data_IF_158928365160
#
_entry.id   IF_158928365160
#
_cell.length_a   1.000
_cell.length_b   1.000
_cell.length_c   1.000
_cell.angle_alpha   90.00
_cell.angle_beta   90.00
_cell.angle_gamma   90.00
#
_symmetry.space_group_name_H-M   'P 1'
#
loop_
_entity.id
_entity.type
_entity.pdbx_description
1 polymer ?
#
# COMPACT_ATOMS: atom_id res chain seq x y z
N UNK A 1 -92.69 -40.80 -4.76
CA UNK A 1 -92.38 -42.16 -5.20
C UNK A 1 -90.73 -42.02 -5.47
N UNK A 2 -89.75 -42.72 -5.06
CA UNK A 2 -88.73 -42.77 -5.25
C UNK A 2 -87.06 -42.38 -5.68
N UNK A 3 -86.48 -41.73 -4.79
CA UNK A 3 -84.74 -42.13 -4.42
C UNK A 3 -84.02 -42.26 -5.74
N UNK A 4 -82.74 -41.72 -5.81
CA UNK A 4 -81.37 -42.03 -5.73
C UNK A 4 -80.63 -40.77 -5.49
N UNK A 5 -80.33 -40.63 -4.32
CA UNK A 5 -78.92 -39.63 -3.99
C UNK A 5 -77.85 -40.43 -3.56
N UNK A 6 -76.62 -40.58 -4.68
CA UNK A 6 -75.64 -41.04 -4.63
C UNK A 6 -74.94 -40.77 -3.08
N UNK A 7 -74.79 -41.72 -2.20
CA UNK A 7 -74.11 -41.46 -1.30
C UNK A 7 -72.41 -41.61 -1.51
N UNK A 8 -71.57 -40.67 -1.25
CA UNK A 8 -70.22 -41.27 -0.75
C UNK A 8 -69.96 -41.40 0.28
N UNK A 9 -69.02 -43.10 0.25
CA UNK A 9 -68.55 -43.10 1.83
C UNK A 9 -68.04 -42.81 2.27
N UNK A 10 -68.04 -42.33 3.50
CA UNK A 10 -67.37 -41.36 4.63
C UNK A 10 -66.13 -41.66 4.94
N UNK A 11 -64.91 -41.05 4.20
CA UNK A 11 -63.49 -41.36 4.31
C UNK A 11 -63.16 -41.33 5.87
N UNK A 12 -62.76 -42.50 6.64
CA UNK A 12 -62.11 -42.56 8.27
C UNK A 12 -61.61 -41.25 8.29
N UNK A 13 -61.89 -40.42 9.45
CA UNK A 13 -60.46 -39.39 9.77
C UNK A 13 -59.68 -40.17 10.32
N UNK A 14 -58.38 -39.56 9.18
CA UNK A 14 -56.98 -39.88 9.65
C UNK A 14 -56.69 -39.43 10.86
N UNK A 15 -56.59 -40.07 11.61
CA UNK A 15 -55.51 -39.05 13.02
C UNK A 15 -54.07 -38.84 12.39
N UNK A 16 -53.96 -37.30 11.94
CA UNK A 16 -53.02 -36.91 11.45
C UNK A 16 -51.67 -37.68 12.41
N UNK A 17 -50.47 -38.37 11.45
CA UNK A 17 -49.59 -38.65 12.08
C UNK A 17 -48.81 -37.29 12.84
N UNK A 18 -48.31 -37.05 13.35
CA UNK A 18 -47.24 -36.08 14.77
C UNK A 18 -45.92 -36.11 13.60
N UNK A 19 -45.99 -35.14 13.52
CA UNK A 19 -44.23 -34.60 12.76
C UNK A 19 -43.08 -35.69 13.76
N UNK A 20 -42.26 -36.11 13.12
CA UNK A 20 -41.40 -36.80 13.81
C UNK A 20 -40.47 -35.93 14.51
N UNK A 21 -40.96 -34.80 14.91
CA UNK A 21 -39.80 -33.70 15.45
C UNK A 21 -40.67 -33.33 16.56
N UNK A 22 -41.36 -33.67 17.57
CA UNK A 22 -41.63 -32.74 18.61
C UNK A 22 -40.44 -32.80 19.19
N UNK A 23 -39.96 -31.30 19.30
CA UNK A 23 -39.25 -30.45 19.80
C UNK A 23 -38.92 -31.22 21.73
N UNK A 24 -37.84 -31.63 21.97
CA UNK A 24 -38.12 -32.40 23.34
C UNK A 24 -38.15 -30.48 24.02
N UNK A 25 -39.00 -30.99 25.21
CA UNK A 25 -39.02 -29.66 26.54
C UNK A 25 -37.70 -29.74 26.51
N UNK A 26 -37.26 -27.90 26.64
CA UNK A 26 -36.19 -27.45 26.87
C UNK A 26 -35.83 -28.45 28.02
N UNK A 27 -34.23 -28.90 28.72
CA UNK A 27 -34.40 -29.53 30.14
C UNK A 27 -34.63 -28.54 31.04
N UNK A 28 -35.32 -28.76 31.82
CA UNK A 28 -35.33 -28.04 33.28
C UNK A 28 -34.08 -28.26 34.09
N UNK A 29 -33.40 -27.01 33.77
CA UNK A 29 -31.81 -26.66 34.65
C UNK A 29 -32.56 -27.16 36.42
N UNK A 30 -31.55 -27.73 36.94
CA UNK A 30 -32.05 -27.68 38.55
C UNK A 30 -31.85 -26.76 39.13
N UNK A 31 -32.50 -26.61 40.21
CA UNK A 31 -32.62 -25.22 40.97
C UNK A 31 -31.83 -24.89 41.83
N UNK A 32 -30.80 -26.23 42.11
CA UNK A 32 -29.61 -25.56 42.53
C UNK A 32 -28.19 -26.76 42.27
N UNK A 33 -27.35 -26.37 42.10
CA UNK A 33 -26.24 -26.93 41.46
C UNK A 33 -24.85 -26.67 42.50
N UNK A 34 -24.47 -27.98 42.96
CA UNK A 34 -22.86 -27.48 43.98
C UNK A 34 -21.63 -26.76 42.55
N UNK A 35 -20.62 -26.57 43.39
CA UNK A 35 -19.64 -25.67 42.24
C UNK A 35 -18.90 -26.91 41.78
N UNK A 36 -18.46 -28.08 42.36
CA UNK A 36 -18.00 -29.40 42.05
C UNK A 36 -18.85 -29.73 40.56
N UNK A 37 -20.23 -30.17 41.24
CA UNK A 37 -21.06 -30.87 40.01
C UNK A 37 -21.17 -29.94 38.72
N UNK A 38 -21.13 -28.50 38.92
CA UNK A 38 -21.10 -28.08 37.95
C UNK A 38 -19.74 -28.11 37.32
N UNK A 39 -19.02 -27.85 37.36
CA UNK A 39 -17.43 -28.99 37.17
C UNK A 39 -16.89 -29.90 36.18
N UNK A 40 -17.89 -30.66 36.81
CA UNK A 40 -18.32 -32.26 36.33
C UNK A 40 -19.15 -32.64 35.30
N UNK A 41 -20.12 -32.04 35.39
CA UNK A 41 -21.35 -32.20 34.97
C UNK A 41 -22.10 -30.94 33.94
N UNK A 42 -21.62 -29.71 33.85
CA UNK A 42 -22.25 -28.43 33.43
C UNK A 42 -21.38 -27.54 32.43
N UNK A 43 -19.81 -27.66 33.04
CA UNK A 43 -19.20 -26.52 32.29
C UNK A 43 -18.79 -26.52 30.89
N UNK A 44 -18.56 -27.88 30.56
CA UNK A 44 -18.53 -28.87 29.09
C UNK A 44 -19.81 -29.16 28.81
N UNK A 45 -20.90 -28.67 29.16
CA UNK A 45 -22.69 -29.34 28.72
C UNK A 45 -22.42 -29.34 26.98
N UNK A 46 -22.89 -30.61 26.55
CA UNK A 46 -22.87 -30.80 25.23
C UNK A 46 -23.67 -29.79 24.24
N UNK A 47 -24.79 -29.33 24.75
CA UNK A 47 -26.05 -28.70 24.35
C UNK A 47 -26.40 -27.22 24.97
N UNK A 48 -25.39 -26.76 25.86
CA UNK A 48 -26.00 -25.29 26.68
C UNK A 48 -24.78 -25.11 27.22
N UNK A 49 -24.19 -23.59 26.41
CA UNK A 49 -23.44 -23.03 27.17
C UNK A 49 -23.78 -22.33 28.48
N UNK A 50 -23.62 -22.57 29.65
CA UNK A 50 -24.14 -22.35 31.15
C UNK A 50 -22.72 -21.07 31.76
N UNK A 51 -23.02 -20.68 32.53
CA UNK A 51 -22.25 -19.78 33.66
C UNK A 51 -23.20 -20.06 35.04
N UNK A 52 -22.31 -20.45 36.07
CA UNK A 52 -22.62 -20.85 37.60
C UNK A 52 -22.70 -19.54 38.51
N UNK A 53 -23.59 -18.90 39.52
CA UNK A 53 -23.82 -18.30 39.64
C UNK A 53 -24.61 -18.75 41.38
N UNK A 54 -23.42 -18.78 42.16
CA UNK A 54 -23.85 -18.93 43.88
C UNK A 54 -25.41 -20.52 43.47
N UNK A 55 -24.43 -21.49 43.10
CA UNK A 55 -25.19 -22.08 43.01
C UNK A 55 -26.34 -22.79 42.00
N UNK A 56 -27.07 -21.62 41.30
CA UNK A 56 -27.32 -21.46 40.04
C UNK A 56 -26.58 -21.35 38.48
N UNK A 57 -27.62 -22.12 37.49
CA UNK A 57 -27.08 -22.31 36.39
C UNK A 57 -27.49 -20.96 35.64
N UNK A 58 -26.96 -20.49 34.86
CA UNK A 58 -27.46 -19.39 33.95
C UNK A 58 -26.63 -19.45 32.29
N UNK A 59 -27.74 -19.28 31.93
CA UNK A 59 -27.46 -19.90 30.35
C UNK A 59 -26.86 -18.72 29.38
N UNK A 60 -26.15 -18.49 28.56
CA UNK A 60 -25.39 -17.47 28.08
C UNK A 60 -26.40 -17.20 26.73
N UNK A 61 -26.98 -16.31 27.11
CA UNK A 61 -27.69 -15.35 25.72
C UNK A 61 -27.16 -15.37 24.56
N UNK A 62 -27.29 -15.31 23.14
CA UNK A 62 -27.12 -14.44 21.95
C UNK A 62 -27.17 -13.57 21.39
N UNK A 63 -26.27 -12.25 21.26
CA UNK A 63 -26.27 -10.95 20.77
C UNK A 63 -27.05 -11.01 19.37
N UNK A 64 -27.69 -10.12 19.05
CA UNK A 64 -27.83 -9.60 17.49
C UNK A 64 -26.79 -9.77 16.50
N UNK A 65 -27.30 -9.73 15.38
CA UNK A 65 -26.37 -10.00 14.33
C UNK A 65 -25.16 -8.06 14.18
N UNK A 66 -25.90 -7.01 14.47
CA UNK A 66 -25.20 -6.00 14.45
C UNK A 66 -24.44 -5.93 15.24
N UNK A 67 -24.71 -6.56 16.81
CA UNK A 67 -23.76 -6.22 17.85
C UNK A 67 -22.84 -7.10 17.34
N UNK A 68 -22.65 -8.46 17.19
CA UNK A 68 -21.86 -9.04 16.59
C UNK A 68 -20.96 -8.92 15.71
N UNK A 69 -20.84 -7.84 14.71
CA UNK A 69 -20.52 -6.65 14.01
C UNK A 69 -19.52 -5.47 14.64
N UNK A 70 -20.33 -5.52 16.10
CA UNK A 70 -19.90 -4.29 16.49
C UNK A 70 -18.46 -4.90 17.16
N UNK A 71 -18.79 -6.46 17.73
CA UNK A 71 -17.56 -6.80 18.22
C UNK A 71 -16.51 -7.73 17.21
N UNK A 72 -16.81 -7.92 16.51
CA UNK A 72 -15.57 -8.96 15.03
C UNK A 72 -14.91 -7.06 14.79
N UNK A 73 -15.59 -5.96 14.53
CA UNK A 73 -14.53 -4.68 14.45
C UNK A 73 -13.57 -4.46 15.02
N UNK A 74 -14.27 -4.57 16.90
CA UNK A 74 -12.93 -4.20 17.85
C UNK A 74 -12.43 -5.52 17.73
N UNK A 75 -12.53 -6.72 18.05
CA UNK A 75 -12.20 -7.58 17.95
C UNK A 75 -10.36 -7.72 16.79
N UNK A 76 -11.33 -7.19 15.76
CA UNK A 76 -9.67 -6.92 14.39
C UNK A 76 -8.88 -6.14 14.93
N UNK A 77 -9.56 -4.82 15.43
CA UNK A 77 -8.59 -4.05 15.80
C UNK A 77 -7.71 -4.34 16.89
N UNK A 78 -8.05 -4.89 18.21
CA UNK A 78 -7.20 -5.82 19.35
C UNK A 78 -6.39 -6.77 18.97
N UNK A 79 -6.96 -7.42 17.77
CA UNK A 79 -5.90 -8.37 16.70
C UNK A 79 -5.02 -7.87 16.46
N UNK A 80 -4.70 -6.53 15.72
CA UNK A 80 -3.58 -5.66 15.18
C UNK A 80 -3.14 -5.08 15.90
N UNK A 81 -3.75 -4.25 17.01
CA UNK A 81 -2.82 -4.12 17.91
C UNK A 81 -1.55 -4.99 18.88
N UNK A 82 -2.17 -6.43 19.11
CA UNK A 82 -1.90 -7.60 19.72
C UNK A 82 -0.56 -8.22 18.66
N UNK A 83 -0.99 -8.63 17.59
CA UNK A 83 0.03 -8.76 16.87
C UNK A 83 1.68 -8.01 16.87
N UNK A 84 1.63 -6.46 17.52
CA UNK A 84 2.58 -5.63 17.54
C UNK A 84 3.48 -5.60 19.04
N UNK A 85 2.28 -5.89 19.81
CA UNK A 85 2.36 -5.91 21.31
C UNK A 85 1.53 -6.85 21.73
N UNK A 86 2.53 -8.37 21.43
CA UNK A 86 2.29 -10.05 21.92
C UNK A 86 2.47 -9.57 23.34
N UNK A 87 1.46 -8.92 24.40
CA UNK A 87 1.35 -8.67 25.49
C UNK A 87 0.80 -9.35 26.32
N UNK A 88 -0.36 -10.18 25.68
CA UNK A 88 -1.52 -11.07 26.28
C UNK A 88 -1.93 -12.21 25.63
N UNK A 89 -2.32 -12.66 26.69
CA UNK A 89 -3.22 -13.85 26.13
C UNK A 89 -4.60 -13.87 25.82
N UNK A 90 -5.51 -14.18 25.09
CA UNK A 90 -6.61 -14.16 24.76
C UNK A 90 -7.58 -15.15 25.55
N UNK A 91 -8.73 -14.62 26.51
CA UNK A 91 -9.53 -15.77 27.09
C UNK A 91 -10.94 -16.07 26.07
N UNK A 92 -11.30 -16.44 25.05
CA UNK A 92 -12.28 -16.42 24.76
C UNK A 92 -13.07 -18.28 24.93
N UNK A 93 -13.78 -18.14 23.63
CA UNK A 93 -14.66 -19.53 23.24
C UNK A 93 -14.84 -20.44 24.39
N UNK A 94 -15.83 -19.92 25.17
CA UNK A 94 -16.57 -20.21 26.24
C UNK A 94 -15.55 -20.34 27.25
N UNK A 95 -14.54 -20.19 27.58
CA UNK A 95 -13.38 -20.35 28.48
C UNK A 95 -13.78 -19.66 29.57
N UNK A 96 -14.61 -20.40 30.77
CA UNK A 96 -14.81 -19.71 32.14
C UNK A 96 -13.74 -19.55 33.09
N UNK A 97 -13.81 -18.69 33.72
CA UNK A 97 -12.93 -18.18 35.11
C UNK A 97 -13.55 -18.10 36.23
N UNK A 98 -13.10 -18.29 37.71
CA UNK A 98 -13.82 -18.58 38.92
C UNK A 98 -13.79 -17.07 39.12
N UNK A 99 -14.52 -16.67 40.09
CA UNK A 99 -14.60 -15.75 40.60
C UNK A 99 -15.07 -15.84 42.34
N UNK A 100 -13.91 -15.61 43.10
CA UNK A 100 -14.45 -15.39 44.87
C UNK A 100 -14.65 -13.95 45.40
N UNK A 101 -15.86 -14.16 45.22
CA UNK A 101 -16.31 -12.67 45.85
C UNK A 101 -16.14 -11.85 47.44
N UNK A 102 -15.89 -10.78 47.60
CA UNK A 102 -16.20 -10.62 48.76
C UNK A 102 -16.73 -11.05 50.32
N UNK A 103 -18.74 -11.19 49.68
CA UNK A 103 -19.05 -11.85 50.56
C UNK A 103 -18.85 -13.27 50.68
N UNK A 104 -18.46 -14.46 50.38
CA UNK A 104 -17.99 -15.33 50.23
C UNK A 104 -18.52 -16.41 49.60
N UNK A 105 -19.30 -15.60 48.32
CA UNK A 105 -20.12 -16.31 47.36
C UNK A 105 -19.01 -16.58 46.26
N UNK A 106 -19.53 -17.48 44.80
CA UNK A 106 -18.59 -17.88 44.22
C UNK A 106 -19.27 -17.82 43.06
N UNK A 107 -18.95 -17.34 41.92
CA UNK A 107 -19.52 -17.00 40.53
C UNK A 107 -18.12 -17.91 39.47
N UNK A 108 -18.66 -18.15 38.27
CA UNK A 108 -17.74 -18.84 36.98
C UNK A 108 -18.78 -18.35 35.98
N UNK A 109 -18.09 -17.40 35.71
CA UNK A 109 -18.22 -16.84 34.02
C UNK A 109 -17.28 -17.21 32.84
N UNK A 110 -18.19 -16.99 32.04
CA UNK A 110 -17.62 -17.06 30.42
C UNK A 110 -17.68 -16.01 29.83
N UNK A 111 -16.94 -14.69 29.99
CA UNK A 111 -17.15 -13.85 29.19
C UNK A 111 -16.96 -13.99 27.48
N UNK A 112 -17.13 -13.32 26.89
CA UNK A 112 -17.07 -13.17 25.45
C UNK A 112 -15.93 -13.64 24.12
N UNK A 113 -15.36 -11.90 25.23
CA UNK A 113 -13.94 -12.11 25.24
C UNK A 113 -13.06 -11.45 26.55
N UNK A 114 -11.92 -11.98 26.83
CA UNK A 114 -11.15 -11.70 27.97
C UNK A 114 -9.59 -11.81 27.92
N UNK A 115 -8.84 -10.82 28.36
CA UNK A 115 -7.64 -10.94 27.78
C UNK A 115 -6.09 -11.19 29.13
N UNK A 116 -5.48 -11.63 29.18
CA UNK A 116 -4.89 -11.73 30.61
C UNK A 116 -3.32 -10.94 29.65
N UNK A 117 -2.79 -10.04 30.73
CA UNK A 117 -2.03 -9.11 30.19
C UNK A 117 -1.02 -10.51 30.40
N UNK A 118 0.33 -9.48 30.22
CA UNK A 118 1.61 -10.85 30.54
C UNK A 118 2.54 -10.23 32.22
N UNK A 119 2.09 -8.90 32.21
CA UNK A 119 2.37 -9.40 33.95
C UNK A 119 1.12 -9.15 35.08
N UNK A 120 0.02 -9.95 34.80
CA UNK A 120 -0.84 -10.53 34.98
C UNK A 120 -0.22 -11.73 35.98
N UNK A 121 -0.53 -11.78 37.20
CA UNK A 121 -0.07 -13.10 38.24
C UNK A 121 0.29 -14.28 37.71
N UNK A 122 -0.87 -14.53 37.26
CA UNK A 122 -1.30 -15.88 36.72
C UNK A 122 -1.42 -15.89 35.29
N UNK A 123 -0.51 -16.64 34.74
CA UNK A 123 -0.51 -16.52 32.93
C UNK A 123 -1.29 -18.07 32.85
N UNK A 124 -2.36 -18.24 32.00
CA UNK A 124 -2.68 -19.63 31.53
C UNK A 124 -1.72 -20.52 30.74
N UNK A 125 -2.09 -21.67 31.29
CA UNK A 125 -0.86 -22.36 30.33
C UNK A 125 -1.56 -23.03 29.10
N UNK A 126 -0.88 -23.94 28.16
CA UNK A 126 -1.83 -23.89 26.35
C UNK A 126 -2.67 -25.31 26.58
N UNK A 127 -3.07 -26.06 27.96
CA UNK A 127 -3.82 -27.23 27.95
C UNK A 127 -4.74 -26.78 28.81
N UNK A 128 -5.30 -25.60 29.18
CA UNK A 128 -6.07 -25.17 30.27
C UNK A 128 -7.35 -24.55 29.84
N UNK A 129 -8.27 -25.72 29.97
CA UNK A 129 -9.76 -25.34 29.40
C UNK A 129 -10.80 -24.66 30.51
N UNK A 130 -10.25 -24.16 31.31
CA UNK A 130 -10.28 -23.11 32.67
C UNK A 130 -9.36 -22.19 32.88
N UNK A 131 -9.97 -20.73 33.63
CA UNK A 131 -8.67 -20.03 33.49
C UNK A 131 -8.90 -19.84 35.06
N UNK A 132 -7.89 -19.62 36.03
CA UNK A 132 -7.49 -19.69 37.71
C UNK A 132 -7.35 -18.63 37.90
N UNK A 133 -6.86 -17.54 37.04
CA UNK A 133 -6.59 -16.04 37.54
C UNK A 133 -7.83 -15.20 37.40
N UNK A 134 -7.57 -14.41 37.46
CA UNK A 134 -8.70 -13.01 36.83
C UNK A 134 -8.07 -12.22 35.48
N UNK A 135 -9.15 -11.98 34.66
CA UNK A 135 -8.58 -11.54 33.55
C UNK A 135 -8.36 -10.03 33.79
N UNK A 136 -7.36 -9.27 32.69
CA UNK A 136 -7.49 -8.17 32.79
C UNK A 136 -8.10 -6.91 32.37
N UNK A 137 -9.07 -7.07 31.19
CA UNK A 137 -9.74 -6.85 30.52
C UNK A 137 -10.66 -7.72 30.01
N UNK A 138 -12.30 -7.71 30.27
CA UNK A 138 -13.65 -8.34 29.89
C UNK A 138 -14.22 -6.96 28.91
N UNK A 139 -14.58 -7.97 28.05
CA UNK A 139 -15.37 -7.34 26.76
C UNK A 139 -16.73 -8.51 26.63
N UNK A 140 -18.09 -7.66 27.32
CA UNK A 140 -19.24 -8.51 26.64
C UNK A 140 -19.94 -8.28 25.29
N UNK A 141 -20.39 -8.28 24.95
CA UNK A 141 -21.70 -8.38 23.47
C UNK A 141 -22.73 -8.38 24.31
N UNK A 142 -23.65 -7.23 24.56
CA UNK A 142 -25.04 -7.51 25.22
C UNK A 142 -25.95 -8.28 24.53
N UNK A 143 -26.48 -9.22 24.88
CA UNK A 143 -27.63 -9.53 24.19
C UNK A 143 -28.96 -8.66 24.96
N UNK A 144 -30.01 -7.96 24.65
CA UNK A 144 -30.92 -7.41 24.88
C UNK A 144 -32.32 -7.80 25.34
N UNK A 145 -32.08 -9.32 24.51
CA UNK A 145 -33.72 -9.34 24.29
C UNK A 145 -34.13 -9.84 25.20
N UNK A 146 -33.91 -9.57 26.59
CA UNK A 146 -34.70 -9.68 27.86
C UNK A 146 -34.06 -8.81 28.76
N UNK A 147 -34.79 -8.24 29.51
CA UNK A 147 -34.40 -6.98 30.45
C UNK A 147 -34.00 -7.85 31.42
N UNK A 148 -33.88 -9.36 32.04
CA UNK A 148 -32.85 -9.68 32.80
C UNK A 148 -31.57 -9.72 32.26
N UNK A 149 -31.15 -10.32 31.05
CA UNK A 149 -30.16 -10.30 30.28
C UNK A 149 -29.29 -8.76 30.27
N UNK A 150 -30.00 -7.75 30.13
CA UNK A 150 -29.26 -6.64 30.19
C UNK A 150 -28.60 -6.45 31.74
N UNK A 151 -30.04 -6.71 32.54
CA UNK A 151 -29.35 -6.21 33.96
C UNK A 151 -28.45 -7.37 34.25
N UNK A 152 -28.09 -8.27 34.00
CA UNK A 152 -26.99 -9.08 34.55
C UNK A 152 -25.90 -8.67 33.76
N UNK A 153 -25.60 -7.89 32.83
CA UNK A 153 -24.34 -7.39 32.47
C UNK A 153 -24.37 -6.17 33.09
N UNK A 154 -25.01 -5.11 33.11
CA UNK A 154 -24.82 -3.77 33.35
C UNK A 154 -24.74 -3.53 34.45
N UNK A 155 -25.12 -4.63 35.51
CA UNK A 155 -25.42 -4.50 36.73
C UNK A 155 -24.24 -5.52 37.89
N UNK A 156 -24.89 -6.89 37.23
CA UNK A 156 -24.25 -7.69 38.46
C UNK A 156 -23.17 -8.48 37.97
N UNK A 157 -22.73 -8.40 36.49
CA UNK A 157 -21.31 -9.07 35.99
C UNK A 157 -20.22 -8.07 36.35
N UNK A 158 -20.63 -6.33 36.10
CA UNK A 158 -20.09 -5.36 36.51
C UNK A 158 -19.82 -5.41 38.00
N UNK A 159 -20.59 -5.43 38.67
CA UNK A 159 -20.27 -5.37 40.31
C UNK A 159 -19.10 -6.63 40.91
N UNK A 160 -19.39 -7.86 39.78
CA UNK A 160 -18.91 -9.02 40.52
C UNK A 160 -16.93 -8.96 39.83
N UNK A 161 -16.75 -8.43 38.52
CA UNK A 161 -15.57 -8.29 37.97
C UNK A 161 -15.11 -7.16 38.56
N UNK A 162 -15.51 -6.03 39.00
CA UNK A 162 -14.78 -5.09 39.84
C UNK A 162 -14.07 -5.63 41.40
N UNK A 163 -15.13 -6.35 41.81
CA UNK A 163 -14.80 -6.93 42.81
C UNK A 163 -13.93 -7.82 43.22
N UNK A 164 -13.53 -8.61 42.35
CA UNK A 164 -12.14 -9.77 42.06
C UNK A 164 -11.43 -8.49 41.25
N UNK A 165 -11.47 -7.64 40.53
CA UNK A 165 -10.45 -7.34 40.46
C UNK A 165 -9.98 -6.69 39.09
N UNK A 166 -11.08 -7.44 37.78
CA UNK A 166 -10.63 -6.95 36.58
C UNK A 166 -10.04 -5.71 36.69
N UNK A 167 -8.90 -5.30 35.56
CA UNK A 167 -8.88 -3.91 35.87
C UNK A 167 -9.79 -2.66 34.66
N UNK A 168 -9.96 -3.46 33.60
CA UNK A 168 -11.13 -3.24 32.62
C UNK A 168 -12.59 -3.75 31.84
N UNK A 169 -13.35 -3.31 31.70
CA UNK A 169 -14.52 -3.82 31.49
C UNK A 169 -15.69 -3.35 30.26
N UNK A 170 -15.71 -3.95 29.16
CA UNK A 170 -16.46 -2.92 27.80
C UNK A 170 -17.73 -3.74 27.87
N UNK A 171 -18.48 -2.71 27.73
CA UNK A 171 -19.92 -3.82 27.38
C UNK A 171 -20.27 -3.32 25.77
N UNK A 172 -20.28 -3.84 24.76
CA UNK A 172 -20.31 -3.71 23.21
C UNK A 172 -21.99 -4.39 23.02
N UNK A 173 -22.46 -3.03 22.08
CA UNK A 173 -24.18 -2.84 21.53
C UNK A 173 -23.88 -2.32 20.15
N UNK A 174 -24.95 -2.65 19.37
CA UNK A 174 -25.00 -1.77 17.95
C UNK A 174 -25.80 -0.46 18.47
N UNK A 175 -26.50 -0.29 19.37
CA UNK A 175 -27.11 0.89 19.84
C UNK A 175 -26.38 1.91 20.76
N UNK A 176 -25.60 2.84 20.74
CA UNK A 176 -24.52 3.87 20.68
C UNK A 176 -24.98 4.11 22.73
N UNK A 177 -26.09 4.30 22.43
CA UNK A 177 -26.60 4.31 23.72
C UNK A 177 -26.09 3.21 25.03
N UNK A 178 -26.19 2.12 24.99
CA UNK A 178 -25.88 0.44 25.42
C UNK A 178 -24.76 0.66 25.20
N UNK A 179 -23.45 1.11 24.94
CA UNK A 179 -22.16 1.03 24.39
C UNK A 179 -21.60 1.64 26.51
N UNK A 180 -21.10 0.66 26.87
CA UNK A 180 -20.07 1.52 27.91
C UNK A 180 -18.42 0.47 28.48
N UNK A 181 -17.88 1.71 28.67
CA UNK A 181 -16.10 1.16 28.57
C UNK A 181 -16.19 1.80 30.16
N UNK A 182 -15.33 1.04 31.00
CA UNK A 182 -15.22 0.78 32.61
C UNK A 182 -13.83 0.66 32.85
N UNK A 183 -12.77 1.47 33.54
CA UNK A 183 -11.53 1.38 34.39
C UNK A 183 -12.11 0.97 36.09
N UNK A 184 -11.40 0.05 36.45
CA UNK A 184 -11.55 -0.37 37.97
C UNK A 184 -10.55 0.84 39.00
N UNK A 185 -11.15 1.78 39.74
CA UNK A 185 -10.31 2.88 40.32
C UNK A 185 -9.79 2.25 41.59
N UNK A 186 -8.92 3.01 42.43
CA UNK A 186 -7.91 2.46 43.53
C UNK A 186 -9.41 2.17 44.53
N UNK A 187 -10.53 2.82 44.11
CA UNK A 187 -11.41 2.46 45.61
C UNK A 187 -12.21 0.77 45.04
N UNK A 188 -11.92 0.58 44.25
CA UNK A 188 -11.90 -0.99 43.86
C UNK A 188 -13.53 -0.61 42.94
N UNK A 189 -14.05 -0.17 42.91
CA UNK A 189 -15.49 0.63 41.79
C UNK A 189 -15.05 0.94 40.56
N UNK A 190 -15.95 0.10 39.64
CA UNK A 190 -16.21 0.77 37.92
C UNK A 190 -16.23 2.13 38.14
N UNK A 191 -15.35 3.02 36.82
CA UNK A 191 -15.59 4.40 36.84
C UNK A 191 -15.91 3.83 35.07
N UNK A 192 -16.18 4.96 34.68
CA UNK A 192 -16.34 5.42 32.58
C UNK A 192 -15.31 5.61 32.53
N UNK A 193 -14.25 5.49 31.88
CA UNK A 193 -13.48 5.16 30.95
C UNK A 193 -13.66 7.10 30.05
N UNK A 194 -13.30 8.25 30.58
CA UNK A 194 -13.22 9.19 29.85
C UNK A 194 -12.95 9.58 28.09
N UNK A 195 -13.90 9.86 27.47
CA UNK A 195 -13.55 10.31 26.10
C UNK A 195 -12.49 11.61 25.99
N UNK A 196 -11.31 11.44 25.37
CA UNK A 196 -10.68 12.12 24.70
C UNK A 196 -10.58 12.50 23.48
N UNK A 197 -11.62 13.54 23.47
CA UNK A 197 -11.78 13.69 21.92
C UNK A 197 -12.77 12.98 21.05
N UNK A 198 -13.53 12.29 21.62
CA UNK A 198 -14.43 11.20 21.37
C UNK A 198 -13.52 9.84 21.30
N UNK A 199 -12.30 9.76 21.87
CA UNK A 199 -11.43 8.65 21.63
C UNK A 199 -11.56 7.74 22.80
N UNK A 200 -11.63 6.54 22.79
CA UNK A 200 -11.06 5.51 24.01
C UNK A 200 -9.88 5.16 24.22
N UNK A 201 -9.20 4.89 25.36
CA UNK A 201 -7.76 5.06 25.59
C UNK A 201 -7.52 3.71 26.45
N UNK A 202 -7.31 2.28 26.31
CA UNK A 202 -7.42 1.35 27.24
C UNK A 202 -6.16 1.65 28.34
N UNK A 203 -5.89 1.77 29.33
CA UNK A 203 -5.04 1.49 30.25
C UNK A 203 -4.28 0.31 30.46
N UNK A 204 -5.53 -0.66 29.98
CA UNK A 204 -4.64 -2.24 30.48
C UNK A 204 -3.65 -2.47 28.95
N UNK A 205 -3.74 -2.13 27.88
CA UNK A 205 -3.01 -1.78 27.05
C UNK A 205 -2.77 -0.30 26.26
N UNK A 206 -1.82 0.02 26.86
CA UNK A 206 -1.15 1.46 26.52
C UNK A 206 -0.69 1.51 24.69
N UNK A 207 -1.41 2.28 24.51
CA UNK A 207 -1.60 2.69 22.91
C UNK A 207 -2.58 2.30 22.12
N UNK A 208 -2.69 1.05 23.15
CA UNK A 208 -4.72 0.79 22.35
C UNK A 208 -5.31 1.78 22.82
N UNK A 209 -6.32 2.40 21.34
CA UNK A 209 -6.86 3.25 21.33
C UNK A 209 -7.87 3.53 20.37
N UNK A 210 -9.04 3.57 20.22
CA UNK A 210 -10.31 3.59 19.30
C UNK A 210 -11.31 4.77 19.31
N UNK A 211 -12.15 5.03 18.29
CA UNK A 211 -12.96 6.25 18.08
C UNK A 211 -14.20 5.84 18.90
N UNK A 212 -15.29 6.27 19.69
CA UNK A 212 -16.20 5.42 20.06
C UNK A 212 -17.47 5.36 18.74
N UNK A 213 -17.15 6.47 18.16
CA UNK A 213 -18.47 6.52 16.94
C UNK A 213 -17.98 5.45 15.92
N UNK A 214 -16.32 4.97 15.95
CA UNK A 214 -15.80 3.83 14.46
C UNK A 214 -16.61 2.35 15.14
N UNK A 215 -16.86 2.28 16.34
CA UNK A 215 -18.05 1.01 16.44
C UNK A 215 -18.68 0.51 15.59
N UNK A 216 -19.57 2.09 14.95
CA UNK A 216 -20.98 2.21 14.44
C UNK A 216 -20.27 1.93 12.60
N UNK A 217 -19.20 3.26 12.78
CA UNK A 217 -19.13 3.33 11.15
C UNK A 217 -18.55 2.36 10.73
N UNK A 218 -17.69 1.18 11.47
CA UNK A 218 -16.60 0.19 11.18
C UNK A 218 -15.78 0.21 10.37
N UNK A 219 -15.34 2.00 10.02
CA UNK A 219 -14.52 1.58 8.91
C UNK A 219 -13.14 0.36 8.54
N UNK A 220 -12.80 0.51 7.30
CA UNK A 220 -11.94 -0.58 6.86
C UNK A 220 -10.48 -0.62 7.50
N UNK A 221 -9.97 -1.65 7.32
CA UNK A 221 -8.27 -1.26 7.36
C UNK A 221 -7.52 -0.68 6.91
N UNK A 222 -8.05 -0.28 5.64
CA UNK A 222 -7.34 0.34 4.49
C UNK A 222 -7.62 1.93 4.74
N UNK A 223 -8.86 2.38 5.30
CA UNK A 223 -8.73 3.66 5.73
C UNK A 223 -8.33 4.13 7.50
N UNK A 224 -8.20 2.58 8.26
CA UNK A 224 -7.68 2.71 9.54
C UNK A 224 -5.87 3.50 9.46
N UNK A 225 -5.34 2.13 8.47
CA UNK A 225 -4.15 2.39 8.25
C UNK A 225 -3.42 3.93 7.94
N UNK A 226 -4.53 4.96 7.68
CA UNK A 226 -4.07 6.44 6.79
C UNK A 226 -4.54 7.35 8.52
N UNK A 227 -5.00 6.28 8.99
CA UNK A 227 -5.93 7.35 10.41
C UNK A 227 -4.55 7.34 11.94
N UNK A 228 -4.31 8.66 11.86
CA UNK A 228 -3.31 9.01 13.11
C UNK A 228 -3.56 7.87 14.38
N UNK A 229 -4.98 7.64 14.74
CA UNK A 229 -5.36 7.31 15.80
C UNK A 229 -5.21 5.94 15.96
N UNK A 230 -4.77 5.17 14.77
CA UNK A 230 -5.07 3.48 14.16
C UNK A 230 -3.74 3.15 13.77
N UNK A 231 -2.89 4.30 12.83
CA UNK A 231 -1.63 3.71 11.76
C UNK A 231 -0.45 3.43 12.59
N UNK A 232 -0.62 3.25 13.89
CA UNK A 232 0.50 3.43 14.50
C UNK A 232 0.78 1.57 14.84
N UNK A 233 -1.06 0.85 15.07
CA UNK A 233 -0.64 -0.51 15.20
C UNK A 233 -1.62 -1.24 13.79
N UNK A 234 -2.48 -0.70 12.89
CA UNK A 234 -3.19 -0.79 11.75
C UNK A 234 -2.12 -0.92 10.70
N UNK A 235 -1.48 -2.16 10.51
CA UNK A 235 -1.27 -2.35 9.25
C UNK A 235 0.22 -1.63 9.23
N UNK A 236 1.15 -1.20 9.91
CA UNK A 236 1.94 -0.34 9.58
C UNK A 236 3.09 -0.43 8.66
N UNK A 237 3.30 -2.15 8.45
CA UNK A 237 4.35 -2.63 7.08
C UNK A 237 4.02 -1.97 6.04
N UNK A 238 2.29 -2.03 5.78
CA UNK A 238 2.21 -1.48 4.64
C UNK A 238 2.08 0.06 4.03
N UNK A 239 2.48 0.96 5.12
CA UNK A 239 2.38 2.19 5.03
C UNK A 239 4.39 2.47 4.67
N UNK A 240 4.65 1.54 5.19
CA UNK A 240 6.31 1.99 5.51
C UNK A 240 6.41 1.36 3.73
N UNK A 241 5.73 0.10 3.31
CA UNK A 241 6.00 -0.06 1.79
C UNK A 241 5.63 0.60 0.72
N UNK A 242 4.50 1.79 0.94
CA UNK A 242 3.82 2.34 0.40
C UNK A 242 4.66 3.88 -0.10
N UNK A 243 5.54 3.81 1.29
CA UNK A 243 6.34 5.09 1.41
C UNK A 243 7.90 4.72 0.06
N UNK A 244 8.20 3.31 0.75
CA UNK A 244 9.35 3.28 -0.13
C UNK A 244 9.12 2.63 -1.72
N UNK A 245 7.84 2.66 -1.78
CA UNK A 245 7.21 2.10 -3.28
C UNK A 245 7.05 3.67 -4.13
N UNK A 246 6.40 4.44 -3.14
CA UNK A 246 6.67 6.16 -3.81
C UNK A 246 7.91 6.67 -3.81
N UNK A 247 9.05 6.81 -3.29
CA UNK A 247 9.76 7.15 -3.21
C UNK A 247 10.74 6.33 -4.68
N UNK A 248 10.31 5.09 -4.78
CA UNK A 248 11.21 4.64 -5.55
C UNK A 248 10.63 5.11 -7.37
N UNK A 249 9.31 5.60 -6.76
CA UNK A 249 8.84 6.00 -8.08
C UNK A 249 9.44 7.75 -8.05
N UNK A 250 9.71 8.67 -7.33
CA UNK A 250 10.27 9.51 -7.68
C UNK A 250 11.28 9.84 -8.21
N UNK A 251 12.21 8.41 -7.44
CA UNK A 251 13.61 7.87 -8.45
C UNK A 251 13.39 7.95 -9.76
N UNK A 252 12.98 7.04 -9.97
CA UNK A 252 12.78 6.48 -11.53
C UNK A 252 11.99 7.98 -12.31
N UNK A 253 11.32 8.71 -11.85
CA UNK A 253 11.04 9.52 -12.44
C UNK A 253 12.16 10.51 -12.55
N UNK A 254 12.93 11.12 -11.45
CA UNK A 254 13.92 12.18 -11.44
C UNK A 254 15.19 10.86 -12.86
N UNK A 255 15.38 10.15 -12.88
CA UNK A 255 16.03 8.94 -13.57
C UNK A 255 15.92 8.98 -14.76
N UNK A 256 14.07 9.42 -15.15
CA UNK A 256 14.14 9.34 -16.66
C UNK A 256 13.96 10.66 -17.00
N UNK A 257 14.16 11.77 -16.35
CA UNK A 257 14.29 13.27 -16.76
C UNK A 257 15.32 13.57 -17.25
N UNK A 258 16.17 13.04 -16.23
CA UNK A 258 17.61 13.50 -16.90
C UNK A 258 18.19 12.56 -17.80
N UNK A 259 18.19 11.47 -18.13
CA UNK A 259 18.39 10.33 -19.73
C UNK A 259 17.56 11.47 -20.63
N UNK A 260 16.27 12.00 -20.59
CA UNK A 260 15.58 12.77 -21.53
C UNK A 260 16.21 13.99 -21.37
N UNK A 261 16.95 15.05 -20.66
CA UNK A 261 17.77 15.53 -20.90
C UNK A 261 18.99 15.33 -21.69
N UNK A 262 19.54 14.84 -21.20
CA UNK A 262 20.90 14.29 -21.65
C UNK A 262 20.33 13.28 -22.88
N UNK A 263 19.84 13.05 -23.57
CA UNK A 263 19.34 12.36 -24.92
C UNK A 263 19.16 13.69 -25.79
N UNK A 264 18.57 14.63 -25.41
CA UNK A 264 18.49 16.18 -25.65
C UNK A 264 19.38 16.88 -25.89
N UNK A 265 20.46 16.60 -25.00
CA UNK A 265 21.86 17.81 -25.05
C UNK A 265 22.51 16.93 -26.33
N UNK A 266 22.51 15.32 -26.06
CA UNK A 266 23.52 14.68 -27.01
C UNK A 266 22.99 14.84 -28.84
N UNK A 267 21.60 15.45 -29.09
CA UNK A 267 21.47 15.37 -30.10
C UNK A 267 21.64 17.12 -30.42
N UNK A 268 21.23 17.77 -29.30
CA UNK A 268 21.99 19.25 -29.86
C UNK A 268 23.49 19.12 -30.02
N UNK A 269 24.17 18.63 -29.75
CA UNK A 269 25.90 18.62 -29.35
C UNK A 269 25.84 17.90 -31.12
N UNK A 270 25.32 16.84 -31.29
CA UNK A 270 25.30 16.41 -32.46
C UNK A 270 25.20 17.32 -33.72
N UNK A 271 23.88 17.91 -33.70
CA UNK A 271 23.71 18.88 -34.73
C UNK A 271 24.32 20.28 -34.86
N UNK A 272 25.11 20.22 -33.18
CA UNK A 272 26.31 21.01 -34.18
C UNK A 272 27.69 20.79 -34.62
N UNK A 273 27.89 19.73 -33.82
CA UNK A 273 28.90 18.89 -34.93
C UNK A 273 29.01 18.47 -36.52
N UNK A 274 27.55 18.37 -36.65
CA UNK A 274 27.06 18.16 -38.24
C UNK A 274 27.48 19.55 -38.83
N UNK A 275 26.86 20.62 -38.32
CA UNK A 275 26.81 21.81 -38.81
C UNK A 275 28.11 22.04 -39.03
N UNK A 276 29.11 22.57 -37.75
CA UNK A 276 30.64 22.49 -38.18
C UNK A 276 30.90 21.41 -38.88
N UNK A 277 30.84 20.33 -39.16
CA UNK A 277 31.40 19.95 -40.49
C UNK A 277 31.05 20.25 -42.00
N UNK A 278 29.82 20.50 -42.02
CA UNK A 278 29.71 21.21 -42.98
C UNK A 278 30.22 22.21 -43.35
N UNK A 279 30.08 23.08 -42.61
CA UNK A 279 31.06 24.70 -42.55
C UNK A 279 32.64 24.50 -42.92
N UNK A 280 33.33 23.51 -42.28
CA UNK A 280 34.66 22.99 -42.66
C UNK A 280 34.65 22.60 -44.18
N UNK A 281 33.87 21.87 -44.47
CA UNK A 281 33.72 21.10 -45.85
C UNK A 281 33.98 22.44 -46.63
N UNK A 282 32.90 23.22 -46.64
CA UNK A 282 32.51 24.55 -47.35
C UNK A 282 33.56 25.69 -47.38
N UNK A 283 34.48 25.61 -46.06
CA UNK A 283 35.55 26.24 -46.22
C UNK A 283 36.68 25.85 -47.14
N UNK A 284 36.91 24.49 -47.10
CA UNK A 284 38.19 23.72 -47.54
C UNK A 284 37.55 23.51 -49.22
N UNK A 285 36.20 23.13 -49.62
CA UNK A 285 35.99 23.71 -50.97
C UNK A 285 36.45 25.04 -51.49
N UNK A 286 36.27 25.96 -50.49
CA UNK A 286 36.12 27.95 -51.03
C UNK A 286 37.62 27.73 -51.30
N UNK A 287 38.18 27.35 -50.26
CA UNK A 287 40.00 27.28 -50.38
C UNK A 287 40.32 26.43 -51.74
N UNK A 288 40.19 25.67 -51.88
CA UNK A 288 40.54 24.65 -53.56
C UNK A 288 39.81 25.36 -54.31
N UNK A 289 38.76 25.69 -54.68
CA UNK A 289 38.69 26.53 -55.87
C UNK A 289 39.64 28.48 -56.01
N UNK A 290 39.75 28.80 -54.96
CA UNK A 290 40.52 29.85 -54.67
C UNK A 290 42.01 29.25 -55.11
N UNK A 291 42.59 28.48 -55.03
CA UNK A 291 44.05 27.92 -55.47
C UNK A 291 44.00 27.11 -56.49
N UNK A 292 43.18 27.05 -57.47
CA UNK A 292 42.88 26.88 -58.68
C UNK A 292 42.32 27.77 -59.27
N UNK A 293 42.44 28.80 -59.28
CA UNK A 293 42.11 30.31 -59.59
C UNK A 293 43.40 31.06 -59.96
N UNK A 294 44.30 31.08 -58.60
CA UNK A 294 45.30 31.60 -58.31
C UNK A 294 46.09 30.79 -59.00
N UNK A 295 46.38 29.38 -59.22
CA UNK A 295 47.06 28.21 -60.14
C UNK A 295 46.85 29.06 -61.79
N UNK A 296 45.53 29.17 -62.12
CA UNK A 296 45.23 28.83 -63.33
C UNK A 296 46.24 31.37 -63.55
N UNK A 297 45.55 31.64 -63.21
CA UNK A 297 46.28 32.82 -62.87
C UNK A 297 47.51 33.25 -62.99
N UNK A 298 48.71 32.20 -62.38
CA UNK A 298 50.00 31.77 -62.33
C UNK A 298 50.34 31.33 -63.81
N UNK A 299 49.56 30.45 -63.93
CA UNK A 299 49.90 29.92 -65.25
C UNK A 299 49.55 31.18 -66.64
N UNK A 300 48.57 31.50 -66.74
CA UNK A 300 48.55 32.48 -67.33
C UNK A 300 49.56 33.82 -67.62
N UNK A 301 49.76 33.79 -66.22
CA UNK A 301 51.18 34.84 -66.43
C UNK A 301 52.66 34.35 -67.01
N UNK A 302 52.51 33.30 -66.96
CA UNK A 302 53.63 32.47 -67.25
C UNK A 302 53.82 32.44 -68.54
N UNK A 303 52.88 31.94 -69.15
CA UNK A 303 52.50 31.97 -70.71
C UNK A 303 52.06 33.23 -71.42
N UNK A 304 51.58 34.47 -70.78
CA UNK A 304 52.15 35.51 -71.27
C UNK A 304 53.07 36.06 -71.09
N UNK A 305 54.50 35.57 -70.04
CA UNK A 305 55.44 35.50 -70.13
C UNK A 305 56.31 35.51 -71.06
N UNK A 306 56.39 33.93 -71.53
CA UNK A 306 56.67 33.35 -72.51
C UNK A 306 56.50 33.57 -73.85
N UNK A 307 55.19 34.17 -74.05
CA UNK A 307 54.57 34.96 -75.78
C UNK A 307 55.70 35.67 -75.36
N UNK A 308 55.57 36.51 -74.70
CA UNK A 308 56.37 37.70 -74.88
C UNK A 308 57.59 37.79 -75.13
N UNK A 309 58.61 36.73 -74.16
CA UNK A 309 60.13 36.64 -74.77
C UNK A 309 60.50 35.54 -76.10
N UNK A 310 59.11 34.84 -76.47
CA UNK A 310 59.65 34.44 -78.03
C UNK A 310 59.11 35.62 -78.75
N UNK A 311 58.28 36.71 -78.81
CA UNK A 311 58.00 38.15 -79.38
C UNK A 311 58.98 38.99 -79.14
N UNK A 312 60.45 38.77 -78.30
CA UNK A 312 61.02 39.52 -78.29
C UNK A 312 62.25 38.90 -78.75
N UNK A 313 62.32 37.29 -78.93
CA UNK A 313 63.10 36.75 -80.08
C UNK A 313 62.91 36.57 -81.13
N UNK A 314 61.55 36.81 -81.68
CA UNK A 314 61.36 36.95 -82.85
C UNK A 314 61.89 38.57 -83.31
N UNK A 315 61.08 38.94 -82.83
CA UNK A 315 61.83 40.52 -83.42
C UNK A 315 63.39 40.78 -82.99
N UNK A 316 64.07 40.05 -82.20
CA UNK A 316 65.22 40.17 -82.44
C UNK A 316 66.04 39.05 -83.61
N UNK A 317 65.32 37.96 -84.15
CA UNK A 317 65.58 37.32 -85.23
C UNK A 317 65.22 38.22 -86.45
N UNK A 318 64.22 38.48 -86.62
CA UNK A 318 64.32 40.10 -87.60
C UNK A 318 65.00 41.04 -88.02
N UNK A 319 65.23 41.28 -86.54
CA UNK A 319 66.31 42.55 -86.71
C UNK A 319 67.96 41.68 -87.01
N UNK A 320 68.03 40.84 -87.08
CA UNK A 320 69.43 40.56 -87.61
C UNK A 320 69.47 39.43 -88.87
N UNK A 321 68.07 39.02 -88.80
CA UNK A 321 67.99 38.80 -90.79
C UNK A 321 67.97 40.68 -91.52
N UNK A 322 67.43 41.45 -90.88
CA UNK A 322 67.52 42.85 -91.66
C UNK A 322 69.10 43.07 -91.95
N UNK A 323 69.89 43.12 -90.59
CA UNK A 323 71.37 43.58 -90.76
C UNK A 323 72.08 42.72 -91.30
N UNK A 324 71.56 41.49 -91.60
CA UNK A 324 72.39 40.33 -92.71
C UNK A 324 71.77 40.77 -94.09
N UNK A 325 70.69 41.18 -94.18
CA UNK A 325 70.35 41.96 -95.66
C UNK A 325 71.00 42.62 -95.89
N UNK A 326 70.95 43.84 -94.95
CA UNK A 326 71.29 44.56 -95.16
C UNK A 326 73.22 44.32 -95.87
N UNK A 327 74.18 43.45 -94.50
CA UNK A 327 75.34 43.58 -95.18
C UNK A 327 75.61 42.54 -96.16
N UNK A 328 74.12 41.33 -97.00
CA UNK A 328 74.30 41.08 -98.32
C UNK A 328 74.15 41.74 -99.37
N UNK A 329 73.28 43.09 -99.03
CA UNK A 329 73.14 43.67 -100.31
C UNK A 329 74.26 45.11 -100.45
N UNK A 330 75.36 45.30 -99.40
CA UNK A 330 76.44 46.25 -99.30
C UNK A 330 77.31 44.73 -100.14
N UNK A 331 77.16 43.72 -99.55
CA UNK A 331 78.14 42.62 -100.16
C UNK A 331 78.01 42.67 -101.85
N UNK A 332 76.67 42.62 -102.14
CA UNK A 332 76.26 42.47 -103.81
C UNK A 332 76.52 43.62 -104.81
N UNK A 333 76.82 44.55 -103.97
CA UNK A 333 76.92 46.47 -104.51
C UNK A 333 78.58 46.12 -104.26
N UNK A 334 79.39 45.48 -103.56
CA UNK A 334 80.88 45.17 -103.66
C UNK A 334 80.97 44.13 -105.25
N UNK A 335 80.20 43.29 -105.38
CA UNK A 335 79.99 42.07 -106.18
C UNK A 335 79.87 43.12 -107.49
N UNK A 336 79.01 43.82 -107.70
CA UNK A 336 78.04 44.52 -109.01
C UNK A 336 79.02 45.61 -109.19
N UNK A 337 80.17 45.92 -108.43
CA UNK A 337 81.16 46.96 -108.91
C UNK A 337 82.58 46.15 -109.60
N UNK A 338 82.45 44.88 -109.68
CA UNK A 338 83.95 44.60 -109.77
C UNK A 338 83.62 43.53 -111.54
N UNK A 339 82.82 43.90 -112.02
CA UNK A 339 82.11 42.96 -113.10
C UNK A 339 81.93 43.94 -114.60
N UNK A 340 82.29 44.61 -114.92
CA UNK A 340 82.55 44.70 -116.04
C UNK A 340 83.45 46.10 -116.38
N UNK A 341 84.29 45.61 -116.54
CA UNK A 341 85.24 46.66 -117.37
C UNK A 341 86.20 45.58 -118.45
N UNK A 342 86.26 45.59 -119.56
CA UNK A 342 87.56 45.30 -120.56
C UNK A 342 86.48 44.47 -121.85
N UNK A 343 86.13 45.00 -122.99
CA UNK A 343 86.27 44.65 -123.99
C UNK A 343 87.85 45.27 -124.72
N UNK A 344 88.52 45.09 -126.04
CA UNK A 344 87.55 44.33 -127.29
C UNK A 344 88.63 43.66 -128.05
N UNK A 345 88.60 42.92 -128.79
CA UNK A 345 88.78 42.26 -130.31
C UNK A 345 87.74 41.13 -130.52
#
# INVERSE_FOLDING_TARGET
MSDLAHSWPATPRSSQPQPPWSEPEPPRLPSSVTEQAYWAEWYEHPDLNLEWHEGRLEEVPVSDQLTVQVYFWLLELLLHYLRRHPDAQILALETGFRLALPDGKVSIRKPDLGFIHRDNPIQRTDTERSYTGIPDLLIEALSDSTQANRQRDEVTKKGEYAAVGVREYYILHHDPACLAFYTRAASGLYVPIPLQEGVIHSRVFPGFRFRRADLQRRPSLTELRKDPIYAQFVLPEWREAEAVAEQARALAEQAQTQAEQARAQAEQAQTQAEQARAQAEQERHRREVAEARANEERQQREAAVARADEERQQRQQERQQREAAVARLAELEVLLAQGHTEGPQ
#
